data_IF_246095680386
#
_entry.id   IF_246095680386
#
_cell.length_a   1.000
_cell.length_b   1.000
_cell.length_c   1.000
_cell.angle_alpha   90.00
_cell.angle_beta   90.00
_cell.angle_gamma   90.00
#
_symmetry.space_group_name_H-M   'P 1'
#
loop_
_entity.id
_entity.type
_entity.pdbx_description
1 polymer ?
#
# COMPACT_ATOMS: atom_id res chain seq x y z
N UNK A 1 55.07 16.35 -6.34
CA UNK A 1 53.77 16.22 -6.33
C UNK A 1 53.40 16.54 -5.07
N UNK A 2 53.84 17.64 -4.53
CA UNK A 2 52.92 18.01 -2.98
C UNK A 2 52.04 19.21 -2.94
N UNK A 3 52.01 19.90 -3.85
CA UNK A 3 51.65 21.31 -4.41
C UNK A 3 50.00 21.52 -4.62
N UNK A 4 49.88 20.22 -5.38
CA UNK A 4 48.54 19.72 -5.77
C UNK A 4 47.17 19.70 -4.80
N UNK A 5 47.83 18.97 -3.35
CA UNK A 5 47.22 18.71 -2.62
C UNK A 5 46.93 19.99 -1.15
N UNK A 6 47.34 20.81 -1.42
CA UNK A 6 47.54 22.04 -0.71
C UNK A 6 46.53 23.18 -1.09
N UNK A 7 47.14 22.99 -2.73
CA UNK A 7 45.96 24.24 -3.36
C UNK A 7 44.44 23.45 -3.21
N UNK A 8 44.08 22.28 -3.57
CA UNK A 8 42.78 21.70 -3.40
C UNK A 8 41.96 21.91 -2.04
N UNK A 9 43.07 21.93 -1.05
CA UNK A 9 42.57 22.24 0.46
C UNK A 9 42.52 23.67 0.99
N UNK A 10 43.19 24.52 0.24
CA UNK A 10 43.53 26.38 0.01
C UNK A 10 41.69 25.92 -0.68
N UNK A 11 41.73 25.78 -1.96
CA UNK A 11 40.15 25.92 -2.09
C UNK A 11 39.19 25.75 -1.48
N UNK A 12 39.20 24.43 -0.77
CA UNK A 12 37.88 24.33 -0.21
C UNK A 12 37.78 25.01 1.29
N UNK A 13 39.36 25.55 1.85
CA UNK A 13 39.36 26.60 2.68
C UNK A 13 38.77 27.80 2.82
N UNK A 14 38.81 28.58 1.60
CA UNK A 14 38.82 29.95 1.01
C UNK A 14 37.50 29.52 0.54
N UNK A 15 36.63 28.58 0.34
CA UNK A 15 35.33 28.48 -0.50
C UNK A 15 34.37 28.72 0.96
N UNK A 16 34.93 29.92 1.38
CA UNK A 16 33.69 30.55 3.02
C UNK A 16 32.39 30.69 1.84
N UNK A 17 31.50 29.76 2.06
CA UNK A 17 30.44 30.13 1.18
C UNK A 17 30.01 31.66 2.04
N UNK A 18 29.29 32.97 0.78
CA UNK A 18 29.54 33.87 1.01
C UNK A 18 28.01 34.17 1.25
N UNK A 19 27.22 33.39 2.74
CA UNK A 19 26.12 33.53 3.08
C UNK A 19 26.60 33.44 4.37
N UNK A 20 26.17 34.72 5.31
CA UNK A 20 26.46 34.89 6.63
C UNK A 20 24.95 34.83 7.51
N UNK A 21 24.87 34.82 8.84
CA UNK A 21 23.97 35.19 9.60
C UNK A 21 22.80 34.34 9.41
N UNK A 22 21.30 34.59 9.26
CA UNK A 22 19.80 33.43 8.67
C UNK A 22 20.50 33.10 7.39
N UNK A 23 21.40 33.38 6.48
CA UNK A 23 21.00 32.92 5.21
C UNK A 23 22.07 31.50 5.03
N UNK A 24 23.18 31.89 5.89
CA UNK A 24 23.93 30.97 6.25
C UNK A 24 23.40 29.47 6.87
N UNK A 25 22.40 29.31 7.66
CA UNK A 25 21.47 28.54 9.06
C UNK A 25 20.49 27.82 7.63
N UNK A 26 20.20 28.84 7.28
CA UNK A 26 18.85 28.39 5.78
C UNK A 26 20.02 27.26 4.98
N UNK A 27 20.61 27.83 4.46
CA UNK A 27 21.66 26.79 3.56
C UNK A 27 21.60 25.53 4.17
N UNK A 28 22.54 25.47 5.51
CA UNK A 28 22.16 24.40 6.07
C UNK A 28 21.50 23.66 6.70
N UNK A 29 20.29 23.89 7.06
CA UNK A 29 19.05 23.70 7.06
C UNK A 29 18.34 22.75 6.05
N UNK A 30 18.28 23.37 4.50
CA UNK A 30 18.31 22.79 3.84
C UNK A 30 18.88 22.37 3.51
N UNK A 31 20.28 21.89 3.47
CA UNK A 31 21.04 20.81 3.04
C UNK A 31 21.55 19.40 3.78
N UNK A 32 20.92 19.76 5.44
CA UNK A 32 20.43 18.14 6.15
C UNK A 32 18.97 18.58 5.80
N UNK A 33 18.37 19.37 5.63
CA UNK A 33 16.98 18.41 5.10
C UNK A 33 16.63 17.42 4.39
N UNK A 34 17.74 18.31 2.97
CA UNK A 34 17.89 17.28 1.54
C UNK A 34 18.63 15.99 1.73
N UNK A 35 19.80 15.85 2.82
CA UNK A 35 20.56 14.84 2.92
C UNK A 35 19.69 13.92 3.54
N UNK A 36 18.40 14.25 4.88
CA UNK A 36 17.63 13.49 5.65
C UNK A 36 16.50 13.00 4.52
N UNK A 37 16.58 13.52 3.34
CA UNK A 37 15.47 12.74 2.23
C UNK A 37 15.97 12.32 1.56
N UNK A 38 17.19 12.27 1.09
CA UNK A 38 17.47 11.79 0.22
C UNK A 38 17.95 10.11 0.82
N UNK A 39 18.64 10.07 2.09
CA UNK A 39 18.92 9.26 3.29
C UNK A 39 17.26 8.47 3.02
N UNK A 40 16.45 9.10 3.66
CA UNK A 40 14.94 8.44 3.84
C UNK A 40 14.70 7.79 1.85
N UNK A 41 14.81 8.20 0.71
CA UNK A 41 14.68 7.76 -0.41
C UNK A 41 15.58 6.71 -0.93
N UNK A 42 17.04 6.83 -0.02
CA UNK A 42 17.70 5.61 -0.50
C UNK A 42 17.51 4.23 0.17
N UNK A 43 17.13 4.73 1.91
CA UNK A 43 16.39 3.38 2.97
C UNK A 43 14.89 2.71 2.01
N UNK A 44 14.04 3.93 1.92
CA UNK A 44 13.03 3.26 1.07
C UNK A 44 13.18 2.38 0.01
N UNK A 45 13.84 2.96 -1.22
CA UNK A 45 14.73 2.36 -2.45
C UNK A 45 15.58 0.87 -1.40
N UNK A 46 16.49 0.80 -1.07
CA UNK A 46 16.57 -0.51 -0.56
C UNK A 46 16.01 -1.42 0.25
N UNK A 47 14.63 -0.97 0.78
CA UNK A 47 13.66 -2.14 1.20
C UNK A 47 12.75 -1.96 -0.29
N UNK A 48 12.70 -1.70 -1.18
CA UNK A 48 11.89 -1.97 -2.30
C UNK A 48 12.67 -3.20 -2.66
N UNK A 49 13.59 -2.57 -3.25
CA UNK A 49 14.58 -3.90 -3.99
C UNK A 49 15.15 -4.98 -2.67
N UNK A 50 14.97 -5.30 -1.56
CA UNK A 50 15.29 -6.00 -0.61
C UNK A 50 14.20 -7.41 -0.24
N UNK A 51 12.46 -6.50 -0.14
CA UNK A 51 11.26 -6.97 -0.14
C UNK A 51 11.13 -8.24 -0.73
N UNK A 52 11.30 -8.31 -2.43
CA UNK A 52 11.02 -8.96 -3.43
C UNK A 52 11.89 -9.85 -4.01
N UNK A 53 12.06 -10.44 -2.99
CA UNK A 53 13.12 -11.68 -3.55
C UNK A 53 12.14 -12.86 -4.94
N UNK A 54 12.81 -12.56 -6.17
CA UNK A 54 12.19 -13.59 -7.26
C UNK A 54 11.94 -12.54 -8.31
N UNK A 55 11.70 -11.14 -8.72
CA UNK A 55 11.58 -10.67 -9.78
C UNK A 55 12.71 -9.73 -9.85
N UNK A 56 13.15 -9.77 -11.22
CA UNK A 56 14.41 -8.48 -11.92
C UNK A 56 13.55 -7.00 -11.15
N UNK A 57 14.60 -6.49 -10.78
CA UNK A 57 14.28 -4.98 -9.54
C UNK A 57 13.83 -4.13 -10.49
N UNK A 58 15.02 -4.01 -11.58
CA UNK A 58 14.62 -2.85 -12.80
C UNK A 58 13.38 -2.86 -13.56
N UNK A 59 13.25 -4.19 -13.71
CA UNK A 59 12.01 -4.84 -14.59
C UNK A 59 10.88 -4.07 -13.91
N UNK A 60 10.69 -4.63 -12.44
CA UNK A 60 9.78 -4.00 -11.63
C UNK A 60 9.20 -2.89 -11.91
N UNK A 61 10.19 -2.11 -11.27
CA UNK A 61 10.46 -0.38 -11.22
C UNK A 61 9.76 0.24 -12.63
N UNK A 62 10.33 -0.12 -13.78
CA UNK A 62 10.03 0.08 -14.92
C UNK A 62 8.26 -0.09 -15.35
N UNK A 63 8.19 -1.50 -14.79
CA UNK A 63 6.36 -1.57 -14.84
C UNK A 63 5.74 -0.59 -13.53
N UNK A 64 6.08 -0.69 -12.32
CA UNK A 64 5.67 0.53 -11.21
C UNK A 64 5.60 1.95 -11.67
N UNK A 65 6.72 2.56 -12.62
CA UNK A 65 6.85 3.42 -13.00
C UNK A 65 5.88 3.58 -14.55
N UNK A 66 5.62 2.90 -14.95
CA UNK A 66 4.50 2.61 -16.02
C UNK A 66 3.15 3.09 -15.72
N UNK A 67 2.59 2.18 -14.51
CA UNK A 67 1.49 1.83 -13.89
C UNK A 67 1.29 3.68 -13.15
N UNK A 68 2.10 3.66 -12.66
CA UNK A 68 2.14 5.21 -12.11
C UNK A 68 1.81 6.65 -13.23
N UNK A 69 3.00 6.27 -14.20
CA UNK A 69 2.33 6.80 -15.94
C UNK A 69 0.95 7.08 -16.16
N UNK A 70 0.45 6.03 -16.57
CA UNK A 70 -1.02 5.96 -16.77
C UNK A 70 -2.49 5.70 -15.74
N UNK A 71 -1.55 5.88 -14.74
CA UNK A 71 -3.08 6.18 -13.35
C UNK A 71 -3.52 7.23 -13.42
N UNK A 72 -5.00 7.23 -13.08
CA UNK A 72 -6.15 8.65 -13.49
C UNK A 72 -6.66 8.60 -11.89
N UNK A 73 -6.81 9.88 -11.53
CA UNK A 73 -7.24 10.76 -10.65
C UNK A 73 -8.68 10.63 -10.47
N UNK A 74 -9.02 10.22 -9.18
CA UNK A 74 -10.22 10.08 -8.72
C UNK A 74 -11.47 9.62 -9.31
N UNK A 75 -10.89 8.31 -9.50
CA UNK A 75 -11.61 6.84 -10.07
C UNK A 75 -11.83 6.72 -11.08
N UNK A 76 -11.04 8.23 -12.17
CA UNK A 76 -11.65 7.69 -13.46
C UNK A 76 -10.24 6.40 -13.64
N UNK A 77 -11.44 5.53 -15.18
CA UNK A 77 -10.24 4.69 -15.71
C UNK A 77 -9.51 5.07 -16.08
N UNK A 78 -8.45 4.20 -16.55
CA UNK A 78 -7.57 3.89 -17.34
C UNK A 78 -7.72 3.54 -18.81
N UNK A 79 -7.31 4.64 -19.74
CA UNK A 79 -6.97 4.18 -21.55
C UNK A 79 -6.73 2.77 -21.67
N UNK A 80 -7.25 2.30 -22.61
CA UNK A 80 -7.09 0.93 -23.44
C UNK A 80 -5.50 1.05 -23.69
N UNK A 81 -5.34 1.45 -24.01
CA UNK A 81 -3.62 2.00 -24.37
C UNK A 81 -2.55 1.99 -23.47
N UNK A 82 -3.00 2.07 -22.08
CA UNK A 82 -2.48 1.78 -21.04
C UNK A 82 -2.24 0.36 -21.04
N UNK A 83 -2.90 -0.47 -20.85
CA UNK A 83 -2.91 -2.05 -20.72
C UNK A 83 -2.70 -2.82 -21.75
N UNK A 84 -2.36 -2.33 -23.08
CA UNK A 84 -1.79 -2.96 -24.38
C UNK A 84 -0.23 -2.38 -23.68
N UNK A 85 0.18 -1.42 -23.08
CA UNK A 85 1.79 -1.15 -23.00
C UNK A 85 2.39 -1.92 -21.87
N UNK A 86 1.47 -1.91 -20.43
CA UNK A 86 2.36 -2.09 -19.57
C UNK A 86 1.96 -4.05 -19.52
N UNK A 87 0.67 -4.45 -19.65
CA UNK A 87 0.63 -6.16 -19.40
C UNK A 87 0.29 -6.47 -20.83
N UNK A 88 0.04 -5.86 -21.92
CA UNK A 88 0.14 -6.37 -23.65
C UNK A 88 0.98 -6.78 -23.98
N UNK A 89 2.06 -7.15 -23.50
CA UNK A 89 3.54 -8.20 -24.05
C UNK A 89 2.88 -9.23 -23.55
N UNK A 90 2.41 -9.83 -22.49
CA UNK A 90 2.68 -10.52 -21.25
C UNK A 90 0.99 -11.04 -21.69
N UNK A 91 0.22 -10.54 -21.57
CA UNK A 91 -1.34 -11.23 -21.50
C UNK A 91 -1.78 -10.58 -23.32
N UNK A 92 -1.50 -10.33 -24.00
CA UNK A 92 -1.87 -9.62 -25.33
C UNK A 92 -2.81 -8.76 -25.14
N UNK A 93 -3.61 -7.94 -26.13
CA UNK A 93 -4.16 -6.60 -26.32
C UNK A 93 -5.54 -6.93 -25.27
N UNK A 94 -6.50 -8.34 -25.80
CA UNK A 94 -8.00 -8.27 -25.17
C UNK A 94 -7.20 -9.54 -24.69
N UNK A 95 -7.05 -9.82 -22.97
CA UNK A 95 -7.28 -11.10 -22.51
C UNK A 95 -8.11 -11.30 -21.92
N UNK A 96 -8.88 -12.14 -22.26
CA UNK A 96 -10.30 -12.68 -21.22
C UNK A 96 -10.01 -13.12 -19.96
N UNK A 97 -11.19 -13.18 -19.04
CA UNK A 97 -10.78 -13.67 -17.69
C UNK A 97 -9.99 -14.49 -17.25
N UNK A 98 -10.30 -15.99 -17.82
CA UNK A 98 -9.34 -16.80 -17.23
C UNK A 98 -7.74 -16.73 -17.44
N UNK A 99 -7.09 -15.71 -18.79
CA UNK A 99 -5.85 -15.22 -18.80
C UNK A 99 -5.41 -14.41 -17.74
N UNK A 100 -6.25 -13.24 -17.53
CA UNK A 100 -5.48 -12.56 -16.11
C UNK A 100 -5.90 -13.20 -15.19
N UNK A 101 -6.59 -14.48 -14.96
CA UNK A 101 -6.55 -15.16 -13.61
C UNK A 101 -5.54 -15.80 -13.26
N UNK A 102 -4.84 -16.61 -14.39
CA UNK A 102 -3.55 -17.29 -14.75
C UNK A 102 -2.86 -16.70 -14.54
N UNK A 103 -2.40 -15.50 -15.02
CA UNK A 103 -1.04 -14.43 -14.85
C UNK A 103 -1.21 -13.95 -13.22
N UNK A 104 -2.35 -14.06 -12.57
CA UNK A 104 -2.77 -13.84 -10.90
C UNK A 104 -2.14 -14.78 -10.22
N UNK A 105 -2.36 -16.09 -10.88
CA UNK A 105 -2.33 -17.66 -10.14
C UNK A 105 -0.83 -17.75 -10.34
N UNK A 106 0.30 -17.47 -11.20
CA UNK A 106 1.64 -17.37 -11.18
C UNK A 106 2.33 -16.11 -10.78
N UNK A 107 1.86 -14.91 -10.98
CA UNK A 107 2.28 -13.59 -10.10
C UNK A 107 2.23 -13.97 -8.60
N UNK A 108 1.24 -14.63 -7.99
CA UNK A 108 1.42 -14.72 -6.40
C UNK A 108 2.10 -16.15 -5.98
N UNK A 109 2.61 -16.84 -7.13
CA UNK A 109 3.75 -18.01 -6.48
C UNK A 109 4.59 -17.82 -5.43
N UNK A 110 5.08 -16.27 -5.34
CA UNK A 110 5.92 -15.68 -4.92
C UNK A 110 5.50 -15.12 -3.14
N UNK A 111 4.38 -15.32 -3.13
CA UNK A 111 3.38 -14.72 -2.03
C UNK A 111 3.09 -13.34 -1.75
N UNK A 112 3.86 -12.76 -2.70
CA UNK A 112 3.06 -11.19 -2.91
C UNK A 112 3.19 -10.72 -4.04
N UNK A 113 2.31 -10.24 -4.71
CA UNK A 113 2.37 -9.52 -6.26
C UNK A 113 1.66 -8.12 -5.89
N UNK A 114 1.94 -7.21 -7.26
CA UNK A 114 1.26 -6.12 -7.60
C UNK A 114 -0.38 -5.93 -8.47
N UNK A 115 -1.23 -5.72 -7.61
CA UNK A 115 -2.41 -5.41 -8.38
C UNK A 115 -2.79 -3.83 -8.20
N UNK A 116 -2.25 -3.12 -10.11
CA UNK A 116 -2.50 -1.77 -10.24
C UNK A 116 -3.79 -1.31 -10.91
N UNK A 117 -4.20 -0.11 -11.66
CA UNK A 117 -5.35 0.14 -11.58
C UNK A 117 -5.79 -0.26 -13.32
N UNK A 118 -4.61 -0.42 -13.62
CA UNK A 118 -4.71 -0.45 -15.43
C UNK A 118 -5.10 -1.75 -15.17
N UNK A 119 -4.87 -2.69 -14.71
CA UNK A 119 -5.59 -4.03 -14.75
C UNK A 119 -6.48 -4.56 -13.54
N UNK A 120 -6.66 -3.87 -12.64
CA UNK A 120 -8.11 -3.49 -12.24
C UNK A 120 -9.43 -2.85 -13.07
N UNK A 121 -9.25 -2.38 -13.79
CA UNK A 121 -10.06 -1.58 -14.92
C UNK A 121 -10.29 -2.73 -16.21
N UNK A 122 -8.90 -3.35 -16.58
CA UNK A 122 -8.76 -4.19 -17.12
C UNK A 122 -10.14 -5.73 -16.82
N UNK A 123 -10.07 -6.02 -15.39
CA UNK A 123 -10.45 -6.77 -14.94
C UNK A 123 -12.09 -6.77 -14.75
N UNK A 124 -12.44 -5.44 -14.45
CA UNK A 124 -13.89 -4.88 -14.19
C UNK A 124 -14.50 -5.11 -15.97
N UNK A 125 -13.62 -4.19 -17.16
CA UNK A 125 -14.08 -4.26 -18.20
C UNK A 125 -14.47 -5.83 -18.64
N UNK A 126 -13.70 -6.84 -18.30
CA UNK A 126 -13.69 -8.09 -18.79
C UNK A 126 -14.82 -9.24 -18.17
N UNK A 127 -14.91 -8.84 -16.73
CA UNK A 127 -15.83 -9.57 -15.75
C UNK A 127 -16.79 -9.09 -15.27
N UNK A 128 -16.92 -7.86 -15.34
CA UNK A 128 -17.91 -6.53 -14.55
C UNK A 128 -17.70 -6.46 -13.27
N UNK A 129 -16.47 -7.45 -12.73
CA UNK A 129 -16.47 -7.70 -11.15
C UNK A 129 -15.66 -7.92 -11.00
N UNK A 130 -14.56 -7.30 -9.97
CA UNK A 130 -13.39 -8.24 -9.59
C UNK A 130 -14.14 -9.68 -8.33
N UNK A 131 -13.69 -10.86 -9.11
CA UNK A 131 -14.21 -11.94 -8.24
C UNK A 131 -13.32 -13.39 -8.41
N UNK A 132 -13.66 -14.66 -7.86
CA UNK A 132 -12.52 -15.49 -8.34
C UNK A 132 -12.42 -16.19 -9.88
N UNK A 133 -13.00 -15.80 -11.30
CA UNK A 133 -13.06 -15.79 -12.26
C UNK A 133 -11.82 -14.73 -13.00
N UNK A 134 -11.56 -13.82 -12.06
CA UNK A 134 -10.15 -12.85 -12.92
C UNK A 134 -9.40 -12.51 -11.85
N UNK A 135 -9.57 -12.69 -10.28
CA UNK A 135 -8.38 -12.69 -9.39
C UNK A 135 -8.71 -14.18 -8.61
N UNK A 136 -7.50 -15.13 -8.36
CA UNK A 136 -7.48 -16.44 -7.78
C UNK A 136 -8.24 -16.41 -6.42
N UNK A 137 -9.06 -17.37 -6.49
CA UNK A 137 -9.36 -17.56 -4.64
C UNK A 137 -8.71 -17.30 -3.43
N UNK A 138 -8.46 -16.47 -2.55
CA UNK A 138 -7.59 -16.42 -1.37
C UNK A 138 -8.08 -15.10 -0.58
N UNK A 139 -7.75 -15.26 0.18
CA UNK A 139 -7.68 -13.60 1.72
C UNK A 139 -5.92 -13.40 1.27
N UNK A 140 -6.26 -11.96 0.95
CA UNK A 140 -4.86 -11.17 0.89
C UNK A 140 -5.01 -9.91 1.74
N UNK A 141 -3.98 -9.73 2.25
CA UNK A 141 -3.98 -8.04 2.43
C UNK A 141 -3.30 -7.41 1.42
N UNK A 142 -4.03 -6.33 0.79
CA UNK A 142 -3.65 -5.05 0.25
C UNK A 142 -3.23 -4.03 1.23
N UNK A 143 -2.22 -3.53 0.43
CA UNK A 143 -1.41 -2.14 0.73
C UNK A 143 -1.21 -1.19 -0.24
N UNK A 144 -1.61 0.18 -0.40
CA UNK A 144 -1.63 1.50 -1.29
C UNK A 144 -0.94 2.49 -0.48
N UNK A 145 -0.13 3.10 -1.18
CA UNK A 145 0.01 4.45 -1.13
C UNK A 145 -0.77 5.56 -0.66
N UNK A 146 -0.59 6.34 0.49
CA UNK A 146 -1.45 7.34 0.79
C UNK A 146 -1.02 8.77 0.11
N UNK A 147 -2.06 9.40 -0.20
CA UNK A 147 -1.74 10.75 -0.74
C UNK A 147 -2.95 11.38 -1.62
N UNK A 148 -2.89 12.73 -1.69
CA UNK A 148 -4.09 13.27 -2.49
C UNK A 148 -4.56 12.31 -3.83
N UNK A 149 -5.46 12.46 -4.14
CA UNK A 149 -6.24 11.84 -5.35
C UNK A 149 -6.80 12.85 -6.25
N UNK A 150 -6.67 13.74 -5.87
CA UNK A 150 -7.34 14.92 -7.21
C UNK A 150 -6.22 15.94 -7.67
N UNK A 151 -6.19 16.38 -8.68
CA UNK A 151 -5.25 17.70 -9.29
C UNK A 151 -5.25 18.57 -8.21
N UNK A 152 -4.23 19.44 -8.31
CA UNK A 152 -2.75 19.32 -9.14
C UNK A 152 -2.33 18.57 -7.75
N UNK A 153 -2.21 18.51 -6.92
CA UNK A 153 -1.40 18.15 -5.72
C UNK A 153 -0.77 16.70 -6.17
N UNK A 154 -1.89 15.37 -7.22
CA UNK A 154 -2.00 14.14 -7.32
C UNK A 154 -0.39 13.54 -8.24
N UNK A 155 -0.76 14.43 -9.23
CA UNK A 155 0.43 14.55 -10.23
C UNK A 155 1.80 14.60 -10.22
N UNK A 156 2.22 15.27 -8.67
CA UNK A 156 3.33 15.31 -7.96
C UNK A 156 4.08 14.34 -7.23
N UNK A 157 2.52 13.99 -6.21
CA UNK A 157 2.42 13.12 -4.67
C UNK A 157 2.46 12.00 -4.88
N UNK A 158 1.86 11.43 -6.27
CA UNK A 158 1.75 9.87 -6.93
C UNK A 158 3.20 9.41 -6.90
N UNK A 159 3.83 9.90 -7.21
CA UNK A 159 5.68 9.34 -6.67
C UNK A 159 6.05 9.39 -5.56
N UNK A 160 6.18 10.49 -5.00
CA UNK A 160 6.92 10.40 -4.08
C UNK A 160 5.89 9.68 -2.95
N UNK A 161 4.50 9.55 -2.76
CA UNK A 161 3.85 8.31 -1.95
C UNK A 161 4.09 7.06 -2.14
N UNK A 162 4.35 6.85 -3.52
CA UNK A 162 4.68 5.71 -3.76
C UNK A 162 5.86 5.08 -3.15
N UNK A 163 7.07 5.82 -3.33
CA UNK A 163 8.41 5.67 -3.06
C UNK A 163 8.94 6.33 -2.09
N UNK A 164 8.28 6.65 -1.52
CA UNK A 164 8.24 7.75 0.55
C UNK A 164 7.64 7.91 0.57
N UNK A 165 6.44 8.14 0.97
CA UNK A 165 5.41 8.57 2.06
C UNK A 165 5.20 7.14 2.91
N UNK A 166 5.84 6.74 3.74
CA UNK A 166 5.27 6.05 4.68
C UNK A 166 4.34 7.04 5.49
N UNK A 167 2.75 6.59 5.97
CA UNK A 167 2.60 4.89 6.14
C UNK A 167 1.67 4.49 4.55
N UNK A 168 1.53 3.32 4.37
CA UNK A 168 0.71 2.82 3.71
C UNK A 168 -0.67 2.03 4.26
N UNK A 169 -1.83 2.37 3.28
CA UNK A 169 -2.98 1.91 4.33
C UNK A 169 -3.45 0.91 3.39
N UNK A 170 -3.37 -0.37 4.33
CA UNK A 170 -3.62 -1.25 4.35
C UNK A 170 -5.51 -2.12 4.65
N UNK A 171 -6.05 -2.89 4.15
CA UNK A 171 -6.79 -3.66 3.58
C UNK A 171 -6.81 -4.85 3.40
N UNK A 172 -8.03 -5.69 3.95
CA UNK A 172 -8.37 -7.83 3.68
C UNK A 172 -9.18 -7.72 2.48
N UNK A 173 -8.50 -8.59 1.42
CA UNK A 173 -9.43 -8.38 0.03
C UNK A 173 -10.12 -10.29 0.71
N UNK A 174 -10.82 -10.72 0.52
CA UNK A 174 -11.16 -11.96 0.54
C UNK A 174 -12.16 -12.27 -0.84
N UNK A 175 -11.29 -13.11 -1.67
CA UNK A 175 -11.72 -13.57 -2.91
C UNK A 175 -12.60 -14.63 -3.07
N UNK A 176 -13.64 -14.84 -2.55
CA UNK A 176 -14.21 -15.85 -2.32
C UNK A 176 -14.18 -16.82 -3.71
N UNK A 177 -14.31 -18.34 -4.12
CA UNK A 177 -14.43 -19.38 -5.07
C UNK A 177 -15.77 -19.12 -5.99
N UNK A 178 -16.70 -18.37 -5.13
CA UNK A 178 -17.87 -17.50 -6.03
C UNK A 178 -18.36 -16.96 -5.24
N UNK A 179 -18.80 -15.75 -6.18
CA UNK A 179 -19.56 -14.62 -5.53
C UNK A 179 -18.72 -12.94 -5.48
N UNK A 180 -18.93 -12.01 -5.48
CA UNK A 180 -17.82 -11.08 -5.32
C UNK A 180 -16.82 -10.62 -4.29
N UNK A 181 -15.78 -10.48 -4.91
CA UNK A 181 -14.47 -10.52 -3.59
C UNK A 181 -15.39 -9.41 -2.86
N UNK A 182 -14.95 -9.53 -1.52
CA UNK A 182 -15.04 -8.86 -0.46
C UNK A 182 -13.96 -7.72 0.64
N UNK A 183 -14.38 -6.84 1.01
CA UNK A 183 -12.91 -5.78 1.62
C UNK A 183 -12.99 -5.70 2.78
N UNK A 184 -12.44 -5.85 3.83
CA UNK A 184 -12.23 -5.74 4.74
C UNK A 184 -11.51 -4.38 5.03
N UNK A 185 -11.84 -3.18 5.45
CA UNK A 185 -10.81 -1.83 5.68
C UNK A 185 -11.47 -1.28 7.21
N UNK A 186 -10.60 -0.69 7.60
CA UNK A 186 -10.53 0.19 9.09
C UNK A 186 -10.21 1.56 9.20
N UNK A 187 -11.45 2.55 9.91
CA UNK A 187 -11.29 3.87 9.55
C UNK A 187 -11.77 4.50 10.69
N UNK A 188 -11.34 5.83 10.90
CA UNK A 188 -11.94 7.17 11.59
C UNK A 188 -13.61 7.05 10.98
N UNK A 189 -14.38 6.80 12.45
CA UNK A 189 -16.04 6.86 12.12
C UNK A 189 -16.40 7.84 11.21
N UNK A 190 -16.14 9.14 11.34
CA UNK A 190 -16.78 10.36 10.77
C UNK A 190 -16.12 10.23 9.28
N UNK A 191 -14.98 9.22 8.88
CA UNK A 191 -15.01 9.02 7.09
C UNK A 191 -16.00 8.18 6.50
N UNK A 192 -16.73 7.43 6.98
CA UNK A 192 -17.84 6.25 6.53
C UNK A 192 -18.71 7.22 6.70
N UNK A 193 -20.15 6.88 5.24
CA UNK A 193 -20.97 7.11 5.33
C UNK A 193 -21.93 6.70 6.59
N UNK A 194 -23.36 8.11 6.90
CA UNK A 194 -23.53 7.55 7.47
C UNK A 194 -24.07 7.60 8.94
N UNK A 195 -22.70 8.33 9.66
CA UNK A 195 -22.99 8.44 11.57
C UNK A 195 -21.37 9.21 11.92
N UNK A 196 -22.09 10.19 12.50
CA UNK A 196 -21.57 11.08 12.85
C UNK A 196 -21.73 11.36 14.61
N UNK A 197 -21.94 10.63 15.45
CA UNK A 197 -21.68 10.80 16.77
C UNK A 197 -20.47 10.61 17.49
N UNK A 198 -19.71 10.42 17.09
CA UNK A 198 -18.37 9.90 17.14
C UNK A 198 -17.18 9.97 16.34
N UNK A 199 -16.60 11.16 16.19
CA UNK A 199 -15.97 11.18 14.78
C UNK A 199 -14.40 10.39 14.88
N UNK A 200 -14.15 10.59 16.30
CA UNK A 200 -12.39 10.37 16.62
C UNK A 200 -12.66 8.68 17.16
N UNK A 201 -13.65 7.84 16.67
CA UNK A 201 -13.96 6.35 17.31
C UNK A 201 -13.24 5.47 16.11
N UNK A 202 -12.73 4.33 16.09
CA UNK A 202 -11.94 3.23 15.08
C UNK A 202 -13.19 2.52 15.08
N UNK A 203 -13.71 2.54 13.57
CA UNK A 203 -14.51 1.63 13.16
C UNK A 203 -14.09 0.68 12.06
N UNK A 204 -14.59 -0.32 11.58
CA UNK A 204 -13.87 -1.04 10.53
C UNK A 204 -15.47 -1.64 9.42
N UNK A 205 -15.27 -2.14 8.72
CA UNK A 205 -16.68 -2.15 7.74
C UNK A 205 -16.32 -3.42 6.91
N UNK A 206 -16.86 -4.10 6.35
CA UNK A 206 -16.80 -5.57 5.55
C UNK A 206 -17.85 -4.94 3.81
N UNK A 207 -17.32 -4.63 2.91
CA UNK A 207 -18.01 -4.46 1.80
C UNK A 207 -17.67 -5.19 1.13
N UNK A 208 -18.77 -5.29 -0.53
CA UNK A 208 -18.12 -5.45 -1.80
C UNK A 208 -16.87 -4.77 -2.14
N UNK A 209 -16.11 -5.38 -3.34
CA UNK A 209 -14.54 -4.84 -3.26
C UNK A 209 -15.16 -3.68 -4.07
N UNK A 210 -14.97 -2.48 -3.81
CA UNK A 210 -15.16 -1.42 -4.79
C UNK A 210 -13.88 -0.73 -4.69
N UNK A 211 -13.54 -0.60 -5.97
CA UNK A 211 -11.96 0.24 -6.19
C UNK A 211 -11.81 1.78 -5.91
N UNK A 212 -13.58 2.51 -5.74
CA UNK A 212 -13.40 3.84 -5.44
C UNK A 212 -13.51 4.08 -4.04
N UNK A 213 -13.99 2.93 -3.60
CA UNK A 213 -15.02 3.03 -2.19
C UNK A 213 -14.32 2.95 -0.82
N UNK A 214 -12.71 3.50 -0.94
CA UNK A 214 -11.70 3.80 -0.17
C UNK A 214 -11.45 4.95 1.08
N UNK A 215 -12.25 4.97 1.85
CA UNK A 215 -12.01 6.69 2.99
C UNK A 215 -10.45 7.31 3.21
N UNK A 216 -9.97 6.63 2.41
CA UNK A 216 -8.54 7.52 2.40
C UNK A 216 -8.06 7.86 0.94
N UNK A 217 -7.48 8.73 0.23
CA UNK A 217 -6.90 8.88 -1.15
C UNK A 217 -5.66 8.24 -1.16
N UNK A 218 -5.74 7.46 -2.34
CA UNK A 218 -5.16 6.24 -2.66
C UNK A 218 -3.84 6.79 -3.83
N UNK A 219 -3.57 8.33 -3.40
CA UNK A 219 -2.56 9.27 -3.99
C UNK A 219 -2.64 8.47 -5.82
N UNK A 220 -3.94 8.31 -6.03
CA UNK A 220 -4.37 8.30 -7.32
C UNK A 220 -4.84 6.75 -7.95
N UNK A 221 -4.95 5.80 -6.83
CA UNK A 221 -5.67 4.60 -7.14
C UNK A 221 -3.96 3.52 -7.73
N UNK A 222 -2.94 4.12 -8.12
CA UNK A 222 -2.13 3.64 -8.83
C UNK A 222 -1.65 2.28 -8.50
N UNK A 223 -1.51 1.55 -7.50
CA UNK A 223 -0.82 0.40 -7.26
C UNK A 223 -0.97 -0.05 -5.78
N UNK A 224 -1.26 -1.47 -5.68
CA UNK A 224 -1.96 -2.18 -4.30
C UNK A 224 -0.55 -3.28 -4.28
N UNK A 225 0.05 -3.48 -2.95
CA UNK A 225 1.03 -4.38 -3.02
C UNK A 225 -0.28 -5.37 -2.27
N UNK A 226 -0.17 -6.52 -2.75
CA UNK A 226 -0.93 -7.81 -2.65
C UNK A 226 0.00 -9.19 -2.00
N UNK A 227 -0.19 -9.24 -0.93
CA UNK A 227 0.31 -10.54 0.06
C UNK A 227 -0.66 -11.35 0.04
N UNK A 228 -1.05 -12.24 -0.13
CA UNK A 228 -1.53 -13.74 0.45
C UNK A 228 -1.29 -14.15 2.00
N UNK A 229 -2.67 -14.38 2.36
CA UNK A 229 -2.42 -14.63 3.64
C UNK A 229 -2.84 -16.49 3.44
N UNK A 230 -4.01 -16.63 3.01
CA UNK A 230 -4.04 -18.25 2.89
C UNK A 230 -4.90 -18.03 1.52
N UNK A 231 -4.76 -19.84 0.49
CA UNK A 231 -5.89 -20.05 -0.54
C UNK A 231 -6.49 -21.23 -0.04
N UNK A 232 -6.19 -21.68 1.10
CA UNK A 232 -7.00 -22.88 1.58
C UNK A 232 -8.84 -22.72 1.60
N UNK A 233 -9.65 -23.55 0.84
CA UNK A 233 -10.77 -22.83 0.35
C UNK A 233 -11.31 -22.78 1.83
N UNK A 234 -11.29 -24.03 2.63
CA UNK A 234 -11.88 -24.14 3.73
C UNK A 234 -11.91 -22.56 5.13
N UNK A 235 -10.70 -21.98 4.76
CA UNK A 235 -10.48 -20.77 4.78
C UNK A 235 -11.15 -19.45 4.46
N UNK A 236 -11.37 -19.71 3.03
CA UNK A 236 -11.36 -18.42 2.70
C UNK A 236 -13.10 -18.84 2.77
N UNK A 237 -13.92 -19.51 2.75
CA UNK A 237 -14.90 -20.03 2.34
C UNK A 237 -15.61 -19.39 4.40
N UNK A 238 -14.81 -19.47 5.02
CA UNK A 238 -15.02 -19.05 6.29
C UNK A 238 -14.50 -18.01 6.75
N UNK A 239 -13.46 -16.82 5.66
CA UNK A 239 -13.29 -15.63 6.38
C UNK A 239 -14.22 -14.23 6.57
N UNK A 240 -15.38 -14.41 5.31
CA UNK A 240 -15.98 -13.37 5.94
C UNK A 240 -16.87 -13.21 6.73
N UNK A 241 -17.11 -14.20 7.87
CA UNK A 241 -18.22 -14.34 8.69
C UNK A 241 -17.35 -14.04 10.17
N UNK A 242 -15.40 -14.79 10.17
CA UNK A 242 -14.65 -14.64 11.23
C UNK A 242 -14.54 -12.89 11.28
N UNK A 243 -13.94 -12.70 9.74
CA UNK A 243 -13.97 -11.05 9.78
C UNK A 243 -15.00 -10.15 10.61
N UNK A 244 -16.06 -10.28 10.48
CA UNK A 244 -17.19 -9.75 10.57
C UNK A 244 -17.26 -9.74 12.57
N UNK A 245 -17.03 -11.54 13.06
CA UNK A 245 -17.20 -11.27 14.11
C UNK A 245 -15.83 -10.93 15.05
N UNK A 246 -14.75 -10.50 13.89
CA UNK A 246 -13.94 -9.99 14.77
C UNK A 246 -13.56 -8.19 14.60
N UNK A 247 -14.79 -7.49 13.61
CA UNK A 247 -15.25 -6.67 13.75
C UNK A 247 -16.21 -5.93 14.79
N UNK A 248 -17.26 -7.00 15.51
CA UNK A 248 -17.96 -6.34 16.39
C UNK A 248 -17.42 -6.71 17.59
N UNK A 249 -15.98 -7.70 17.71
CA UNK A 249 -15.58 -7.64 18.96
C UNK A 249 -14.78 -6.34 19.17
N UNK A 250 -14.11 -5.81 17.82
CA UNK A 250 -13.63 -4.57 18.07
C UNK A 250 -13.73 -3.20 18.56
N UNK A 251 -15.34 -3.24 18.04
CA UNK A 251 -16.43 -2.07 17.95
C UNK A 251 -16.53 -1.96 19.20
N UNK A 252 -17.34 -2.79 19.73
CA UNK A 252 -16.97 -3.39 21.91
C UNK A 252 -15.75 -3.00 22.31
N UNK A 253 -14.77 -2.49 21.84
CA UNK A 253 -13.97 -2.27 22.85
C UNK A 253 -13.93 -0.70 22.39
N UNK A 254 -14.75 0.08 21.42
CA UNK A 254 -14.41 1.85 21.94
C UNK A 254 -13.43 2.44 21.63
N UNK A 255 -12.51 2.26 20.97
CA UNK A 255 -11.07 2.64 21.13
C UNK A 255 -11.22 3.98 19.94
N UNK A 256 -10.48 4.89 20.87
CA UNK A 256 -10.48 6.08 19.72
C UNK A 256 -9.27 5.63 19.17
N UNK A 257 -9.13 6.40 17.65
CA UNK A 257 -8.12 6.24 16.26
C UNK A 257 -7.17 7.05 16.86
N UNK A 258 -5.89 6.45 17.16
CA UNK A 258 -4.47 7.53 17.45
C UNK A 258 -3.81 7.36 16.49
N UNK A 259 -2.55 8.50 16.09
CA UNK A 259 -1.66 8.79 14.87
C UNK A 259 -0.96 7.60 14.63
N UNK A 260 -0.12 6.90 15.52
CA UNK A 260 0.60 5.91 15.91
C UNK A 260 0.11 4.48 16.18
N UNK A 261 -0.62 4.08 16.72
CA UNK A 261 -1.88 3.28 17.57
C UNK A 261 -2.91 3.47 18.27
N UNK A 262 -4.15 3.30 18.42
CA UNK A 262 -4.82 2.65 17.60
C UNK A 262 -5.23 2.99 16.25
N UNK A 263 -4.68 2.37 15.17
CA UNK A 263 -4.79 2.97 13.78
C UNK A 263 -5.36 1.70 13.13
N UNK A 264 -5.88 2.43 11.57
CA UNK A 264 -6.34 1.47 10.83
C UNK A 264 -5.39 0.32 10.49
N UNK A 265 -4.20 0.48 10.20
CA UNK A 265 -3.42 -0.59 10.42
C UNK A 265 -3.27 -1.90 11.11
N UNK A 266 -3.27 -0.97 12.48
CA UNK A 266 -3.61 -1.40 13.69
C UNK A 266 -4.70 -2.35 13.69
N UNK A 267 -5.88 -2.31 13.22
CA UNK A 267 -7.14 -2.96 13.53
C UNK A 267 -6.94 -3.79 12.12
N UNK A 268 -6.46 -3.71 11.01
CA UNK A 268 -6.14 -4.99 10.07
C UNK A 268 -5.34 -5.95 10.96
N UNK A 269 -4.28 -5.57 11.55
CA UNK A 269 -3.66 -6.57 11.88
C UNK A 269 -4.21 -7.39 12.95
N UNK A 270 -5.20 -7.21 14.01
CA UNK A 270 -5.15 -7.35 15.10
C UNK A 270 -6.68 -8.24 14.60
N UNK A 271 -7.69 -7.36 13.31
CA UNK A 271 -8.88 -8.42 13.10
C UNK A 271 -7.96 -10.03 12.54
N UNK A 272 -6.78 -9.87 11.59
CA UNK A 272 -6.43 -11.26 10.78
C UNK A 272 -6.28 -11.79 12.38
N UNK A 273 -5.11 -11.32 13.25
CA UNK A 273 -4.96 -12.08 14.33
C UNK A 273 -6.08 -12.87 14.90
N UNK A 274 -7.21 -12.20 15.28
CA UNK A 274 -8.89 -12.59 16.04
C UNK A 274 -9.66 -13.47 15.05
N UNK A 275 -9.44 -13.02 13.78
CA UNK A 275 -10.41 -14.05 13.33
C UNK A 275 -9.19 -15.50 13.49
N UNK A 276 -8.07 -15.80 13.60
CA UNK A 276 -7.05 -16.75 13.23
C UNK A 276 -6.92 -17.11 11.88
N UNK A 277 -6.76 -15.86 11.24
CA UNK A 277 -5.47 -15.98 9.68
C UNK A 277 -4.22 -15.61 9.42
N UNK A 278 -3.72 -15.03 10.73
CA UNK A 278 -2.53 -15.00 11.16
C UNK A 278 -1.62 -15.10 12.24
N UNK A 279 -0.84 -15.55 12.15
CA UNK A 279 -0.26 -15.80 13.92
C UNK A 279 0.53 -14.79 14.28
N UNK A 280 0.48 -14.60 15.61
CA UNK A 280 1.16 -13.23 16.36
C UNK A 280 2.51 -12.82 15.77
N UNK A 281 3.38 -13.85 15.79
CA UNK A 281 4.52 -14.01 15.32
C UNK A 281 4.89 -13.43 13.87
N UNK A 282 4.10 -13.60 12.94
CA UNK A 282 3.49 -13.42 11.55
C UNK A 282 3.65 -12.46 11.18
N UNK A 283 2.68 -11.61 11.99
CA UNK A 283 2.15 -10.77 12.45
C UNK A 283 3.26 -9.51 12.47
N UNK A 284 4.03 -9.24 13.49
CA UNK A 284 5.02 -8.84 13.84
C UNK A 284 6.53 -8.91 12.42
N UNK A 285 6.69 -9.93 11.92
CA UNK A 285 7.55 -9.82 10.26
C UNK A 285 6.80 -9.33 9.12
N UNK A 286 5.60 -8.94 9.37
CA UNK A 286 4.87 -8.90 8.49
C UNK A 286 5.06 -7.20 8.16
N UNK A 287 5.65 -6.51 9.22
CA UNK A 287 5.61 -4.99 9.60
C UNK A 287 7.17 -4.69 8.55
N UNK A 288 8.12 -5.01 7.97
CA UNK A 288 8.79 -4.77 7.18
C UNK A 288 8.50 -5.21 5.75
N UNK A 289 7.28 -6.29 5.67
CA UNK A 289 7.21 -6.41 3.98
C UNK A 289 6.13 -5.77 3.37
N UNK A 290 5.26 -5.17 4.26
CA UNK A 290 3.98 -4.38 3.82
C UNK A 290 4.07 -2.82 3.77
N UNK A 291 5.24 -2.08 4.82
CA UNK A 291 5.67 -0.86 5.07
C UNK A 291 4.56 -0.06 5.85
N UNK A 292 3.66 -1.16 6.50
CA UNK A 292 2.31 -0.66 7.01
C UNK A 292 2.68 -0.53 8.79
N UNK A 293 3.15 0.05 9.40
CA UNK A 293 4.11 0.18 10.58
C UNK A 293 3.06 -0.33 11.50
N UNK A 294 1.39 -0.18 11.83
CA UNK A 294 0.41 -0.07 12.23
C UNK A 294 0.11 -1.97 12.79
N UNK A 295 0.14 -2.14 11.22
CA UNK A 295 -0.03 -3.87 11.37
C UNK A 295 0.88 -4.53 12.88
N UNK A 296 1.76 -4.52 12.88
CA UNK A 296 2.40 -5.38 13.68
C UNK A 296 2.25 -4.62 15.60
N UNK A 297 1.81 -3.77 15.77
CA UNK A 297 1.43 -2.90 16.65
C UNK A 297 0.31 -4.02 17.59
N UNK A 298 0.44 -3.61 18.55
CA UNK A 298 -0.10 -4.64 20.01
C UNK A 298 -1.62 -4.33 19.95
N UNK A 299 -2.69 -5.39 19.89
CA UNK A 299 -4.09 -4.76 19.69
C UNK A 299 -4.91 -4.04 20.99
N UNK A 300 -5.55 -3.24 20.90
CA UNK A 300 -6.33 -2.57 21.87
C UNK A 300 -6.90 -4.34 22.43
N UNK A 301 -7.10 -3.88 23.46
CA UNK A 301 -7.51 -5.15 25.10
C UNK A 301 -6.58 -6.39 25.20
N UNK A 302 -5.70 -5.92 24.45
CA UNK A 302 -4.68 -7.62 24.82
C UNK A 302 -4.01 -6.86 26.50
N UNK A 303 -4.42 -7.98 27.17
CA UNK A 303 -3.85 -7.27 28.44
C UNK A 303 -1.99 -7.36 28.50
N UNK A 304 -1.63 -6.35 28.95
CA UNK A 304 -0.32 -6.17 29.45
C UNK A 304 -0.06 -7.47 30.06
N UNK A 305 0.33 -8.77 29.63
CA UNK A 305 0.84 -9.94 30.53
C UNK A 305 1.04 -11.08 30.14
N UNK A 306 2.46 -11.30 29.77
CA UNK A 306 3.41 -12.40 29.56
C UNK A 306 4.60 -12.24 29.23
#
# INVERSE_FOLDING_TARGET
MKATGDQVLDRVRHARHPLHGVAKWTLIGFQALSGVFALFCLINLGLSLSTFRGENPAARTAHELGVLWFSTPNGQTTSDRAFEVIHGGRLGTEPGAAAIRAHFEAASEGGTFLLDQVMVDRMEAVNGRIDGRVLPSGIYVGAHALGPDSPPMVWVTKWLAHYMLFPRHAYILVVPETGPALVFSASQNGKFPGETEALDRLTARITPYDDRAYDFPSSGEALHEMTIVSRDPSVVARAPQALDAARERLEALEQTYGLLAPNSNTVVGCILQDAGLVEPEVRRSILLAFRAPGLGAACPGALQGS
#
